data_IF_509219005762
#
_entry.id   IF_509219005762
#
_cell.length_a   1.000
_cell.length_b   1.000
_cell.length_c   1.000
_cell.angle_alpha   90.00
_cell.angle_beta   90.00
_cell.angle_gamma   90.00
#
_symmetry.space_group_name_H-M   'P 1'
#
loop_
_entity.id
_entity.type
_entity.pdbx_description
1 polymer ?
#
# COMPACT_ATOMS: atom_id res chain seq x y z
N UNK A 1 -10.93 -1.56 5.09
CA UNK A 1 -11.48 -0.63 4.87
C UNK A 1 -11.52 0.96 4.68
N UNK A 2 -10.87 1.55 5.86
CA UNK A 2 -10.59 2.82 5.75
C UNK A 2 -10.10 3.09 4.83
N UNK A 3 -8.46 2.47 4.76
CA UNK A 3 -7.07 2.87 3.42
C UNK A 3 -8.09 2.44 2.10
N UNK A 4 -8.12 1.82 1.95
CA UNK A 4 -9.26 1.24 0.81
C UNK A 4 -10.20 1.97 0.05
N UNK A 5 -10.87 2.82 0.64
CA UNK A 5 -11.98 3.78 0.74
C UNK A 5 -11.07 5.16 0.10
N UNK A 6 -9.80 5.46 0.99
CA UNK A 6 -9.32 6.45 0.46
C UNK A 6 -8.67 6.26 -0.88
N UNK A 7 -8.24 5.36 -1.12
CA UNK A 7 -7.94 4.69 -2.37
C UNK A 7 -8.12 4.56 -3.66
N UNK A 8 -9.64 4.87 -2.91
CA UNK A 8 -10.66 4.09 -4.58
C UNK A 8 -10.66 5.98 -4.98
N UNK A 9 -10.73 7.16 -4.14
CA UNK A 9 -10.71 8.56 -4.71
C UNK A 9 -9.38 9.07 -4.51
N UNK A 10 -8.43 8.38 -4.62
CA UNK A 10 -7.02 9.00 -4.67
C UNK A 10 -5.75 7.99 -5.14
N UNK A 11 -5.00 8.81 -5.92
CA UNK A 11 -3.56 7.62 -6.34
C UNK A 11 -2.62 7.27 -5.04
N UNK A 12 -2.73 8.35 -4.00
CA UNK A 12 -1.49 8.33 -2.71
C UNK A 12 -2.21 8.44 -1.66
N UNK A 13 -1.64 8.16 -0.75
CA UNK A 13 -2.34 8.12 0.88
C UNK A 13 -2.63 9.37 1.75
N UNK A 14 -1.66 10.05 0.88
CA UNK A 14 -1.63 11.87 1.96
C UNK A 14 -2.30 12.67 0.78
N UNK A 15 -1.24 12.95 -0.29
CA UNK A 15 -0.90 14.16 -1.20
C UNK A 15 -1.09 13.55 -2.65
N UNK A 16 -0.78 14.62 -4.14
CA UNK A 16 -1.07 14.37 -5.24
C UNK A 16 0.19 13.78 -5.16
N UNK A 17 1.30 13.38 -4.64
CA UNK A 17 2.31 12.21 -5.17
C UNK A 17 2.64 11.20 -4.08
N UNK A 18 3.73 10.28 -4.24
CA UNK A 18 4.31 9.33 -3.60
C UNK A 18 5.21 10.00 -2.41
N UNK A 19 4.33 9.53 -1.39
CA UNK A 19 4.82 10.53 0.06
C UNK A 19 5.40 9.31 0.99
N UNK A 20 5.98 9.66 2.65
CA UNK A 20 6.72 9.05 3.71
C UNK A 20 5.13 8.10 3.58
N UNK A 21 4.02 8.65 4.16
CA UNK A 21 3.07 8.20 4.22
C UNK A 21 2.75 6.60 3.70
N UNK A 22 2.56 6.46 2.19
CA UNK A 22 2.76 5.47 1.24
C UNK A 22 3.96 4.48 1.65
N UNK A 23 5.12 5.37 1.93
CA UNK A 23 5.98 3.90 2.38
C UNK A 23 6.06 3.38 3.66
N UNK A 24 5.40 4.23 4.30
CA UNK A 24 5.06 3.36 5.79
C UNK A 24 3.66 2.32 5.95
N UNK A 25 3.06 2.65 4.96
CA UNK A 25 1.77 1.80 5.03
C UNK A 25 2.16 0.63 3.82
N UNK A 26 3.15 0.72 2.75
CA UNK A 26 3.67 -0.77 2.38
C UNK A 26 4.27 -0.89 3.41
N UNK A 27 5.57 -0.73 3.75
CA UNK A 27 5.68 -1.46 5.15
C UNK A 27 5.23 -2.24 6.08
N UNK A 28 4.11 -1.60 6.54
CA UNK A 28 3.74 -1.86 7.38
C UNK A 28 2.54 -3.19 7.22
N UNK A 29 2.23 -3.07 5.79
CA UNK A 29 1.37 -4.44 5.11
C UNK A 29 2.52 -5.50 5.26
N UNK A 30 3.78 -5.51 4.71
CA UNK A 30 4.75 -6.63 4.85
C UNK A 30 4.84 -6.92 6.07
N UNK A 31 4.98 -6.23 7.19
CA UNK A 31 5.28 -6.52 8.20
C UNK A 31 3.81 -7.34 9.03
N UNK A 32 2.83 -6.64 8.45
CA UNK A 32 1.30 -7.52 8.68
C UNK A 32 1.24 -8.97 8.54
N UNK A 33 2.59 -9.22 7.19
CA UNK A 33 2.64 -11.10 6.72
C UNK A 33 3.59 -11.71 7.78
N UNK A 34 3.86 -11.14 8.72
CA UNK A 34 4.26 -12.03 9.97
C UNK A 34 3.72 -12.36 11.33
N UNK A 35 2.59 -11.57 11.00
CA UNK A 35 1.26 -12.19 12.07
C UNK A 35 0.19 -12.39 10.63
N UNK A 36 0.63 -13.09 9.77
CA UNK A 36 -0.23 -13.94 8.55
C UNK A 36 -1.36 -13.08 8.24
N UNK A 37 -1.70 -12.03 8.48
CA UNK A 37 -2.12 -11.04 7.95
C UNK A 37 -2.46 -10.60 6.40
N UNK A 38 -3.59 -10.52 5.54
CA UNK A 38 -3.74 -10.27 4.29
C UNK A 38 -4.96 -9.37 4.78
N UNK A 39 -4.78 -8.23 3.81
CA UNK A 39 -5.77 -7.16 3.49
C UNK A 39 -6.85 -8.58 2.56
N UNK A 40 -8.68 -8.10 2.97
CA UNK A 40 -9.16 -8.68 2.21
C UNK A 40 -9.46 -8.45 0.66
N UNK A 41 -9.39 -9.70 -0.41
CA UNK A 41 -9.72 -9.82 -1.63
C UNK A 41 -10.87 -8.44 -2.56
N UNK A 42 -11.77 -8.30 -1.23
CA UNK A 42 -12.55 -6.97 -1.55
C UNK A 42 -12.01 -5.73 -1.64
N UNK A 43 -10.80 -5.34 -0.76
CA UNK A 43 -10.07 -4.20 -0.70
C UNK A 43 -8.86 -3.66 -2.44
N UNK A 44 -9.64 -3.77 -4.07
CA UNK A 44 -9.11 -3.74 -4.49
C UNK A 44 -8.24 -2.54 -4.97
N UNK A 45 -8.93 -1.67 -4.62
CA UNK A 45 -8.12 -0.04 -4.53
C UNK A 45 -7.27 -0.11 -3.68
N UNK A 46 -6.56 -1.18 -2.37
CA UNK A 46 -5.61 -1.07 -1.77
C UNK A 46 -4.59 -1.94 -2.42
N UNK A 47 -5.54 -3.09 -2.99
CA UNK A 47 -4.27 -3.95 -4.00
C UNK A 47 -3.76 -3.38 -5.35
N UNK A 48 -4.06 -2.18 -5.71
CA UNK A 48 -3.88 -1.38 -6.69
C UNK A 48 -2.50 -0.58 -6.41
N UNK A 49 -3.08 -0.19 -5.33
CA UNK A 49 -2.02 1.20 -4.98
C UNK A 49 -0.53 0.04 -4.65
N UNK A 50 -1.07 -0.92 -3.30
CA UNK A 50 0.45 -2.16 -3.34
C UNK A 50 0.73 -2.32 -4.01
N UNK A 51 0.45 -3.17 -4.97
CA UNK A 51 1.25 -3.66 -6.10
C UNK A 51 2.08 -2.57 -7.04
N UNK A 52 1.08 -1.29 -6.87
CA UNK A 52 2.29 -0.33 -8.00
C UNK A 52 2.93 0.53 -7.04
N UNK A 53 2.71 0.62 -5.37
CA UNK A 53 4.03 0.76 -4.99
C UNK A 53 5.25 -0.31 -4.67
N UNK A 54 4.87 -1.38 -4.43
CA UNK A 54 6.10 -2.70 -4.45
C UNK A 54 6.79 -2.84 -6.13
N UNK A 55 6.42 -2.31 -7.09
CA UNK A 55 6.52 -2.28 -8.48
C UNK A 55 7.65 -1.36 -8.70
N UNK A 56 7.95 -0.40 -7.71
CA UNK A 56 9.10 1.10 -7.67
C UNK A 56 10.36 0.47 -7.75
N UNK A 57 11.43 0.62 -8.23
CA UNK A 57 12.80 -0.11 -7.84
C UNK A 57 13.40 -0.15 -6.55
N UNK A 58 13.26 1.51 -5.58
CA UNK A 58 13.46 1.56 -4.07
C UNK A 58 12.77 0.33 -3.52
N UNK A 59 11.24 -0.01 -3.45
CA UNK A 59 10.62 -1.00 -2.89
C UNK A 59 11.49 -2.65 -3.12
N UNK A 60 11.81 -2.78 -4.38
CA UNK A 60 12.49 -4.46 -5.15
C UNK A 60 13.91 -4.34 -4.44
N UNK A 61 14.43 -2.73 -3.87
CA UNK A 61 15.96 -2.84 -3.41
C UNK A 61 15.92 -3.45 -2.16
N UNK A 62 15.16 -3.35 -1.27
CA UNK A 62 14.99 -4.11 0.01
C UNK A 62 14.54 -5.04 0.23
N UNK A 63 14.33 -5.72 -0.78
CA UNK A 63 13.32 -7.42 -0.32
C UNK A 63 14.15 -8.60 -0.82
#
# INVERSE_FOLDING_TARGET
>A
RTLDRRLAEHEFIAVDRFSIADVVAVVGLDFARLIKYRPPEEFTHLARWLEASRARPAAKAGV
#
